data_IF_172807907007
#
_entry.id   IF_172807907007
#
_cell.length_a   1.000
_cell.length_b   1.000
_cell.length_c   1.000
_cell.angle_alpha   90.00
_cell.angle_beta   90.00
_cell.angle_gamma   90.00
#
_symmetry.space_group_name_H-M   'P 1'
#
loop_
_entity.id
_entity.type
_entity.pdbx_description
1 polymer ?
#
# COMPACT_ATOMS: atom_id res chain seq x y z
N UNK A 1 -6.74 10.95 58.84
CA UNK A 1 -7.86 10.22 58.20
C UNK A 1 -8.41 11.01 56.89
N UNK A 2 -8.09 12.28 56.43
CA UNK A 2 -8.06 13.09 55.59
C UNK A 2 -7.27 12.67 53.91
N UNK A 3 -5.94 12.55 54.55
CA UNK A 3 -4.89 12.29 53.54
C UNK A 3 -4.94 10.60 52.37
N UNK A 4 -5.82 10.11 52.93
CA UNK A 4 -5.76 8.68 52.49
C UNK A 4 -6.90 8.94 51.27
N UNK A 5 -8.26 10.00 51.58
CA UNK A 5 -9.43 10.19 50.99
C UNK A 5 -8.92 10.84 49.29
N UNK A 6 -7.70 11.98 50.01
CA UNK A 6 -7.24 12.06 48.24
C UNK A 6 -6.80 11.44 47.72
N UNK A 7 -5.27 10.39 47.88
CA UNK A 7 -5.09 9.45 47.87
C UNK A 7 -5.97 8.77 46.79
N UNK A 8 -6.57 8.04 47.34
CA UNK A 8 -7.87 6.87 46.70
C UNK A 8 -8.41 8.04 45.70
N UNK A 9 -8.84 9.48 45.74
CA UNK A 9 -9.27 10.34 44.99
C UNK A 9 -8.86 10.15 43.57
N UNK A 10 -7.58 10.93 43.71
CA UNK A 10 -6.10 10.56 42.81
C UNK A 10 -5.98 9.18 42.00
N UNK A 11 -6.16 8.63 43.11
CA UNK A 11 -5.73 7.12 42.02
C UNK A 11 -6.68 6.66 41.33
N UNK A 12 -8.19 6.73 41.65
CA UNK A 12 -9.23 6.42 40.93
C UNK A 12 -9.46 7.15 39.81
N UNK A 13 -9.18 8.51 39.46
CA UNK A 13 -9.07 9.72 38.76
C UNK A 13 -7.94 9.09 37.63
N UNK A 14 -6.47 8.98 37.94
CA UNK A 14 -5.71 8.42 36.86
C UNK A 14 -5.74 6.86 36.56
N UNK A 15 -6.34 6.15 37.40
CA UNK A 15 -7.08 4.96 36.64
C UNK A 15 -8.02 4.90 35.86
N UNK A 16 -8.74 5.47 36.19
CA UNK A 16 -9.47 5.95 34.85
C UNK A 16 -9.56 6.04 33.28
N UNK A 17 -8.16 7.45 33.49
CA UNK A 17 -7.48 7.98 32.37
C UNK A 17 -6.49 6.92 31.98
N UNK A 18 -5.93 6.51 32.43
CA UNK A 18 -4.78 5.18 31.71
C UNK A 18 -5.87 4.44 31.27
N UNK A 19 -6.61 3.71 31.87
CA UNK A 19 -7.76 2.89 31.41
C UNK A 19 -8.76 3.65 29.95
N UNK A 20 -9.27 4.33 30.09
CA UNK A 20 -9.89 4.99 29.12
C UNK A 20 -8.42 5.44 28.12
N UNK A 21 -7.82 5.77 27.53
CA UNK A 21 -6.77 5.68 26.71
C UNK A 21 -6.51 4.06 26.50
N UNK A 22 -6.06 2.76 27.15
CA UNK A 22 -6.26 1.48 26.67
C UNK A 22 -7.46 1.30 26.03
N UNK A 23 -8.62 1.56 26.04
CA UNK A 23 -9.71 1.33 25.36
C UNK A 23 -10.02 2.12 24.35
N UNK A 24 -9.68 3.41 24.03
CA UNK A 24 -9.25 3.86 22.96
C UNK A 24 -8.54 3.05 22.34
N UNK A 25 -7.31 2.67 22.09
CA UNK A 25 -6.29 2.26 22.01
C UNK A 25 -6.64 1.14 21.42
N UNK A 26 -7.17 0.35 22.14
CA UNK A 26 -7.76 -1.00 22.16
C UNK A 26 -9.16 -1.12 20.82
N UNK A 27 -9.54 -0.33 20.80
CA UNK A 27 -10.66 -0.26 19.97
C UNK A 27 -10.05 -0.02 18.58
N UNK A 28 -9.21 1.07 18.31
CA UNK A 28 -8.49 1.04 17.07
C UNK A 28 -7.56 -0.82 17.10
N UNK A 29 -6.89 -0.77 17.48
CA UNK A 29 -6.13 -1.92 17.67
C UNK A 29 -7.00 -3.44 17.59
N UNK A 30 -8.05 -3.11 17.17
CA UNK A 30 -9.04 -4.61 17.11
C UNK A 30 -9.81 -4.26 16.07
N UNK A 31 -9.83 -2.79 15.07
CA UNK A 31 -11.25 -2.45 14.45
C UNK A 31 -11.03 -3.32 13.72
N UNK A 32 -9.50 -3.73 12.76
CA UNK A 32 -9.62 -4.47 11.60
C UNK A 32 -10.23 -5.79 12.07
N UNK A 33 -10.36 -6.52 12.95
CA UNK A 33 -10.51 -7.74 13.26
C UNK A 33 -11.96 -8.07 13.55
N UNK A 34 -12.47 -7.30 14.77
CA UNK A 34 -13.81 -7.32 15.18
C UNK A 34 -14.49 -6.23 14.91
N UNK A 35 -14.62 -5.36 13.80
CA UNK A 35 -14.98 -4.26 13.21
C UNK A 35 -16.64 -3.75 14.01
N UNK A 36 -17.55 -4.04 13.99
CA UNK A 36 -18.61 -3.86 15.20
C UNK A 36 -19.00 -4.44 16.39
N UNK A 37 -18.28 -5.35 16.60
CA UNK A 37 -18.34 -5.86 17.80
C UNK A 37 -16.87 -5.22 18.60
N UNK A 38 -15.92 -4.36 18.00
CA UNK A 38 -14.98 -3.97 18.66
C UNK A 38 -15.05 -3.24 20.11
N UNK A 39 -16.22 -2.21 19.72
CA UNK A 39 -16.33 -1.36 20.56
C UNK A 39 -16.89 -2.09 22.20
N UNK A 40 -17.56 -3.27 21.77
CA UNK A 40 -17.81 -4.40 22.78
C UNK A 40 -16.94 -4.60 23.70
N UNK A 41 -16.22 -5.56 22.67
CA UNK A 41 -14.88 -5.72 23.39
C UNK A 41 -13.91 -4.78 23.91
N UNK A 42 -13.42 -3.57 23.75
CA UNK A 42 -12.94 -2.51 23.87
C UNK A 42 -13.44 -2.24 25.40
N UNK A 43 -14.70 -1.96 25.40
CA UNK A 43 -15.28 -1.40 26.82
C UNK A 43 -15.37 -2.70 28.11
N UNK A 44 -15.32 -4.40 27.31
CA UNK A 44 -14.82 -5.31 28.43
C UNK A 44 -13.60 -5.39 29.00
N UNK A 45 -12.89 -4.84 28.09
CA UNK A 45 -11.16 -5.04 28.76
C UNK A 45 -11.24 -3.83 29.37
N UNK A 46 -11.99 -2.44 28.89
CA UNK A 46 -11.76 -1.15 30.06
C UNK A 46 -12.22 -1.30 31.32
N UNK A 47 -13.41 -2.42 31.49
CA UNK A 47 -13.94 -2.68 32.09
C UNK A 47 -13.15 -4.36 33.46
N UNK A 48 -12.46 -4.80 32.99
CA UNK A 48 -11.70 -5.57 33.65
C UNK A 48 -10.63 -5.19 34.06
N UNK A 49 -9.55 -4.42 33.19
CA UNK A 49 -8.51 -3.58 33.34
C UNK A 49 -8.87 -2.53 34.82
N UNK A 50 -9.65 -1.77 35.16
CA UNK A 50 -10.60 -1.33 36.19
C UNK A 50 -10.90 -1.98 37.32
N UNK A 51 -11.37 -3.16 36.64
CA UNK A 51 -11.76 -4.15 37.88
C UNK A 51 -10.76 -4.82 38.43
N UNK A 52 -9.47 -4.91 37.81
CA UNK A 52 -8.43 -6.08 38.31
C UNK A 52 -7.63 -4.77 39.13
N UNK A 53 -7.47 -3.15 38.43
CA UNK A 53 -6.92 -1.99 39.30
C UNK A 53 -7.18 -2.24 40.73
N UNK A 54 -8.95 -2.10 40.91
CA UNK A 54 -10.33 -1.98 42.07
C UNK A 54 -8.93 -3.46 42.96
N UNK A 55 -9.93 -4.02 42.51
CA UNK A 55 -9.16 -5.62 43.30
C UNK A 55 -7.64 -5.74 43.90
N UNK A 56 -7.02 -5.10 43.14
CA UNK A 56 -5.44 -4.72 43.59
C UNK A 56 -5.05 -4.05 45.07
N UNK A 57 -5.77 -2.74 44.58
CA UNK A 57 -6.14 -1.81 45.30
C UNK A 57 -6.69 -2.58 46.80
N UNK A 58 -7.89 -3.24 46.51
CA UNK A 58 -8.80 -3.48 47.51
C UNK A 58 -7.46 -4.85 48.65
N UNK A 59 -7.20 -5.92 47.80
CA UNK A 59 -6.07 -6.85 48.30
C UNK A 59 -5.10 -6.06 49.28
N UNK A 60 -4.06 -5.37 48.82
CA UNK A 60 -3.09 -4.60 49.07
C UNK A 60 -3.92 -3.62 50.45
N UNK A 61 -4.87 -2.51 50.64
CA UNK A 61 -5.18 -2.45 51.57
C UNK A 61 -5.46 -3.44 52.66
N UNK A 62 -5.84 -4.82 52.26
CA UNK A 62 -6.26 -5.22 53.29
C UNK A 62 -4.84 -6.32 53.96
N UNK A 63 -4.01 -6.30 53.11
CA UNK A 63 -2.48 -6.92 52.97
C UNK A 63 -3.05 -8.83 52.70
N UNK A 64 -3.65 -8.95 52.33
CA UNK A 64 -3.61 -10.14 51.43
C UNK A 64 -2.64 -10.24 50.22
N UNK A 65 -2.83 -11.65 49.72
CA UNK A 65 -1.69 -12.00 48.86
C UNK A 65 -2.35 -11.44 47.48
N UNK A 66 -1.38 -10.76 46.62
CA UNK A 66 -1.75 -9.77 45.77
C UNK A 66 -1.57 -10.79 44.28
N UNK A 67 -0.90 -11.82 44.66
CA UNK A 67 -0.72 -12.86 43.70
C UNK A 67 -2.01 -13.08 41.99
N UNK A 68 -3.18 -13.26 42.57
CA UNK A 68 -4.09 -13.69 42.22
C UNK A 68 -4.97 -12.15 41.23
N UNK A 69 -4.75 -11.55 41.91
CA UNK A 69 -5.34 -10.17 40.98
C UNK A 69 -4.08 -10.04 39.70
N UNK A 70 -2.69 -9.73 40.61
CA UNK A 70 -1.93 -9.57 39.24
C UNK A 70 -2.08 -10.61 38.04
N UNK A 71 -1.91 -11.67 38.59
CA UNK A 71 -1.98 -13.14 37.58
C UNK A 71 -3.54 -12.16 36.35
N UNK A 72 -4.41 -11.88 36.82
CA UNK A 72 -5.48 -11.63 36.36
C UNK A 72 -5.61 -10.86 35.41
N UNK A 73 -4.60 -9.50 36.01
CA UNK A 73 -4.24 -8.60 35.44
C UNK A 73 -3.25 -8.80 34.31
N UNK A 74 -2.36 -9.56 34.24
CA UNK A 74 -1.89 -10.06 33.20
C UNK A 74 -1.76 -10.81 31.90
N UNK A 75 -3.08 -11.37 32.17
CA UNK A 75 -3.77 -12.44 31.09
C UNK A 75 -4.73 -10.74 30.46
N UNK A 76 -5.45 -10.03 30.93
CA UNK A 76 -6.09 -9.18 30.59
C UNK A 76 -5.04 -8.00 29.51
N UNK A 77 -4.40 -7.49 30.28
CA UNK A 77 -2.75 -6.87 29.65
C UNK A 77 -2.45 -7.72 28.66
N UNK A 78 -2.44 -8.83 28.54
CA UNK A 78 -1.89 -9.70 27.31
C UNK A 78 -2.27 -9.02 26.06
N UNK A 79 -3.96 -9.01 26.00
CA UNK A 79 -5.13 -8.51 25.04
C UNK A 79 -4.67 -7.02 24.84
N UNK A 80 -5.26 -6.40 25.56
CA UNK A 80 -4.82 -4.87 25.54
C UNK A 80 -3.74 -4.16 25.40
N UNK A 81 -2.04 -4.90 25.89
CA UNK A 81 -0.97 -4.92 24.85
C UNK A 81 -0.71 -5.29 23.41
N UNK A 82 -1.26 -6.16 22.86
CA UNK A 82 -1.23 -6.61 21.83
C UNK A 82 -2.37 -5.63 20.67
N UNK A 83 -3.44 -5.27 21.01
CA UNK A 83 -4.40 -4.10 20.68
C UNK A 83 -3.62 -2.42 20.35
N UNK A 84 -2.87 -2.22 21.69
CA UNK A 84 -2.37 -0.88 21.61
C UNK A 84 -0.71 -1.22 21.08
N UNK A 85 -0.27 -2.17 21.30
CA UNK A 85 0.80 -2.11 20.23
C UNK A 85 0.45 -2.34 18.92
N UNK A 86 -0.22 -2.80 18.26
CA UNK A 86 -1.02 -2.74 17.17
C UNK A 86 -1.60 -1.68 16.43
N UNK A 87 -2.02 -1.37 17.15
CA UNK A 87 -2.27 0.26 16.67
C UNK A 87 -0.97 1.22 16.82
N UNK A 88 0.04 1.07 18.03
CA UNK A 88 0.67 2.30 18.10
C UNK A 88 1.75 2.09 16.77
N UNK A 89 1.73 0.90 16.55
CA UNK A 89 3.02 0.08 15.74
C UNK A 89 2.55 0.46 13.98
N UNK A 90 0.88 0.79 14.03
CA UNK A 90 0.60 0.65 12.47
C UNK A 90 0.61 2.63 12.34
N UNK A 91 -0.02 3.07 13.76
CA UNK A 91 0.24 4.42 13.14
C UNK A 91 1.57 5.09 13.12
N UNK A 92 2.83 4.57 13.76
CA UNK A 92 3.88 5.04 13.60
C UNK A 92 4.80 4.60 12.18
N UNK A 93 4.39 3.35 11.96
CA UNK A 93 4.51 2.59 10.12
C UNK A 93 3.62 2.89 9.57
N UNK A 94 2.45 3.54 9.14
CA UNK A 94 1.75 3.79 8.22
C UNK A 94 2.33 4.73 7.00
N UNK A 95 3.46 5.51 7.23
CA UNK A 95 3.91 6.57 5.96
C UNK A 95 5.19 5.64 5.41
N UNK A 96 5.67 4.45 6.50
CA UNK A 96 6.74 4.05 5.87
C UNK A 96 6.62 2.70 4.78
N UNK A 97 5.28 2.33 5.67
CA UNK A 97 4.53 0.79 4.92
C UNK A 97 3.60 1.80 3.73
N UNK A 98 3.38 2.27 3.46
CA UNK A 98 2.46 2.90 2.48
C UNK A 98 3.48 3.14 1.44
N UNK A 99 4.69 3.83 1.55
CA UNK A 99 5.36 4.34 0.61
C UNK A 99 6.51 2.81 0.14
N UNK A 100 7.06 1.90 0.79
CA UNK A 100 6.99 1.24 0.00
C UNK A 100 5.84 0.02 -0.72
N UNK A 101 4.69 -0.07 -0.30
CA UNK A 101 3.75 -0.81 -0.87
C UNK A 101 3.48 0.20 -2.51
N UNK A 102 3.63 1.08 -1.79
CA UNK A 102 3.00 1.92 -3.35
C UNK A 102 4.49 2.05 -4.31
N UNK A 103 5.63 2.30 -3.83
CA UNK A 103 6.83 1.73 -4.24
C UNK A 103 6.88 0.25 -5.53
N UNK A 104 6.70 -0.69 -4.67
CA UNK A 104 6.50 -1.97 -4.84
C UNK A 104 5.56 -2.00 -6.20
N UNK A 105 3.92 -1.77 -5.64
CA UNK A 105 3.13 -1.39 -6.72
C UNK A 105 3.35 -1.40 -8.02
N UNK A 106 4.27 -0.16 -8.25
CA UNK A 106 4.71 0.94 -9.22
C UNK A 106 4.98 0.24 -10.04
N UNK A 107 6.48 -0.44 -9.25
CA UNK A 107 7.48 -1.63 -10.26
C UNK A 107 7.19 -2.75 -10.55
N UNK A 108 5.74 -3.07 -10.16
CA UNK A 108 5.56 -4.21 -10.68
C UNK A 108 3.84 -4.09 -11.86
N UNK A 109 3.71 -2.27 -11.53
CA UNK A 109 2.25 -2.14 -12.73
C UNK A 109 3.74 -1.72 -14.04
N UNK A 110 4.75 -0.84 -13.57
CA UNK A 110 5.29 -0.97 -14.88
C UNK A 110 6.30 -1.72 -15.41
N UNK A 111 6.36 -2.72 -14.91
CA UNK A 111 7.19 -4.09 -15.24
C UNK A 111 6.24 -4.82 -16.02
N UNK A 112 4.90 -4.79 -15.89
CA UNK A 112 4.28 -5.97 -16.46
C UNK A 112 3.62 -4.87 -17.82
N UNK A 113 3.67 -3.23 -18.06
CA UNK A 113 3.33 -2.56 -19.13
C UNK A 113 4.52 -2.35 -19.87
N UNK A 114 5.78 -2.64 -19.14
CA UNK A 114 6.57 -2.75 -20.06
C UNK A 114 6.94 -3.98 -21.09
N UNK A 115 6.78 -5.40 -20.01
CA UNK A 115 6.65 -6.78 -20.89
C UNK A 115 5.46 -6.18 -22.17
N UNK A 116 3.83 -6.22 -22.09
CA UNK A 116 3.19 -5.75 -22.64
C UNK A 116 3.21 -4.78 -24.08
N UNK A 117 4.35 -4.20 -23.72
CA UNK A 117 4.20 -2.87 -24.96
C UNK A 117 5.63 -3.98 -25.87
N UNK A 118 6.20 -4.72 -24.93
CA UNK A 118 7.35 -5.16 -25.64
C UNK A 118 6.67 -6.45 -26.47
N UNK A 119 5.76 -6.96 -26.26
CA UNK A 119 4.73 -8.17 -27.09
C UNK A 119 4.12 -7.63 -27.87
N UNK A 120 3.23 -5.70 -27.77
CA UNK A 120 2.63 -5.51 -28.93
C UNK A 120 3.88 -4.99 -30.29
N UNK A 121 5.13 -4.49 -29.54
CA UNK A 121 6.42 -4.17 -30.70
C UNK A 121 6.48 -5.40 -31.20
N UNK A 122 6.31 -6.36 -30.82
CA UNK A 122 6.81 -7.40 -31.45
C UNK A 122 5.92 -8.56 -32.66
N UNK A 123 4.59 -7.61 -32.67
CA UNK A 123 3.37 -8.22 -32.99
C UNK A 123 3.25 -8.31 -34.69
N UNK A 124 3.18 -9.54 -35.07
CA UNK A 124 3.41 -9.47 -36.94
C UNK A 124 3.41 -8.51 -37.84
N UNK A 125 1.74 -8.00 -37.86
CA UNK A 125 1.57 -6.88 -38.50
C UNK A 125 2.42 -5.28 -38.10
N UNK A 126 3.13 -5.08 -36.99
CA UNK A 126 3.26 -4.33 -36.54
C UNK A 126 5.07 -4.20 -37.20
N UNK A 127 5.52 -5.63 -36.96
CA UNK A 127 6.86 -5.95 -37.56
C UNK A 127 6.94 -5.48 -39.46
N UNK A 128 5.99 -6.14 -39.73
CA UNK A 128 5.59 -5.84 -41.54
C UNK A 128 5.19 -4.31 -42.33
N UNK A 129 4.27 -3.59 -41.28
CA UNK A 129 4.71 -2.73 -41.63
C UNK A 129 5.42 -1.51 -41.16
N UNK A 130 6.38 -2.06 -40.53
CA UNK A 130 7.46 -1.39 -39.97
C UNK A 130 8.68 -1.86 -40.74
N UNK A 131 9.16 -3.07 -41.75
CA UNK A 131 9.77 -3.31 -42.49
C UNK A 131 9.18 -2.59 -44.01
N UNK A 132 8.10 -2.43 -44.83
CA UNK A 132 7.35 -2.05 -45.70
C UNK A 132 7.78 -0.43 -45.52
N UNK A 133 7.40 0.41 -44.35
CA UNK A 133 7.55 1.59 -43.96
C UNK A 133 9.33 2.01 -44.52
N UNK A 134 10.20 0.97 -43.59
CA UNK A 134 11.50 1.30 -44.17
C UNK A 134 12.06 1.14 -45.25
N UNK A 135 11.06 -0.03 -46.28
CA UNK A 135 11.48 -0.32 -47.50
C UNK A 135 11.61 1.15 -48.20
N UNK A 136 10.46 1.64 -48.38
CA UNK A 136 9.47 2.48 -49.05
C UNK A 136 10.34 4.11 -48.31
N UNK A 137 10.42 4.02 -46.83
CA UNK A 137 11.53 5.23 -46.66
C UNK A 137 12.73 5.18 -47.58
N UNK A 138 14.12 4.32 -47.60
CA UNK A 138 14.69 3.54 -48.07
C UNK A 138 14.87 3.97 -49.82
N UNK A 139 13.79 3.97 -50.16
CA UNK A 139 13.90 4.27 -51.98
C UNK A 139 13.11 5.05 -52.11
N UNK A 140 12.64 5.82 -51.25
CA UNK A 140 11.98 7.54 -51.05
C UNK A 140 13.71 8.43 -51.29
N UNK A 141 14.60 8.34 -50.55
CA UNK A 141 16.10 8.65 -50.28
C UNK A 141 16.84 8.30 -51.08
N UNK A 142 16.68 6.96 -52.01
CA UNK A 142 17.44 6.98 -52.91
C UNK A 142 17.25 8.04 -54.44
N UNK A 143 15.67 7.97 -54.07
CA UNK A 143 14.93 8.57 -55.26
C UNK A 143 15.39 9.96 -54.98
N UNK A 144 15.58 10.49 -53.87
CA UNK A 144 16.13 12.23 -54.13
C UNK A 144 17.59 12.37 -54.42
N UNK A 145 18.12 11.11 -53.70
CA UNK A 145 19.75 10.98 -54.38
C UNK A 145 20.11 10.86 -55.78
N UNK A 146 18.81 10.30 -56.39
CA UNK A 146 19.28 10.41 -57.93
C UNK A 146 18.25 11.93 -58.63
N UNK A 147 17.45 12.28 -58.34
CA UNK A 147 17.14 13.43 -58.53
C UNK A 147 18.10 14.93 -58.44
N UNK A 148 19.03 14.60 -57.11
CA UNK A 148 19.15 15.80 -57.03
C UNK A 148 21.23 15.68 -57.42
N UNK A 149 21.17 14.78 -57.72
CA UNK A 149 22.81 14.32 -58.53
C UNK A 149 23.11 15.76 -58.92
N UNK A 150 24.31 16.28 -58.64
CA UNK A 150 24.50 17.77 -59.74
C UNK A 150 25.67 17.58 -60.72
N UNK A 151 25.69 16.40 -60.99
CA UNK A 151 26.41 16.02 -62.26
C UNK A 151 25.93 15.59 -63.34
N UNK A 152 24.36 14.79 -62.84
CA UNK A 152 23.26 14.57 -64.03
C UNK A 152 22.33 15.08 -63.19
N UNK A 153 21.53 16.11 -63.42
CA UNK A 153 20.09 16.51 -62.47
C UNK A 153 19.04 15.59 -63.80
N UNK A 154 18.10 15.75 -62.47
CA UNK A 154 16.64 15.40 -62.86
C UNK A 154 16.53 14.14 -63.36
N UNK A 155 15.28 13.07 -63.69
CA UNK A 155 14.56 11.96 -63.38
C UNK A 155 15.14 10.88 -64.63
N UNK A 156 16.43 10.35 -65.11
CA UNK A 156 16.75 9.17 -65.60
C UNK A 156 16.26 8.03 -65.59
N UNK A 157 17.00 7.26 -66.09
CA UNK A 157 16.88 5.93 -65.94
C UNK A 157 16.54 5.08 -64.88
N UNK A 158 17.27 5.44 -63.74
CA UNK A 158 17.49 5.06 -62.54
C UNK A 158 16.71 5.19 -61.80
N UNK A 159 16.18 7.05 -61.87
CA UNK A 159 15.11 7.58 -60.98
C UNK A 159 13.74 6.94 -61.14
N UNK A 160 13.52 6.84 -62.24
CA UNK A 160 12.25 6.18 -62.75
C UNK A 160 12.12 4.80 -62.28
N UNK A 161 13.28 3.90 -62.09
CA UNK A 161 12.91 2.53 -61.64
C UNK A 161 12.95 2.87 -60.01
N UNK A 162 13.56 3.81 -59.32
CA UNK A 162 12.85 3.92 -58.08
C UNK A 162 11.43 4.06 -58.40
N UNK A 163 10.90 4.79 -59.15
CA UNK A 163 9.68 5.44 -58.95
C UNK A 163 9.15 4.34 -58.95
N UNK A 164 9.12 3.02 -60.19
CA UNK A 164 8.87 1.70 -60.51
C UNK A 164 8.60 0.93 -59.24
N UNK A 165 9.66 1.01 -58.30
CA UNK A 165 10.01 0.09 -57.40
C UNK A 165 8.95 0.74 -56.02
N UNK A 166 9.17 1.73 -55.93
CA UNK A 166 7.97 2.86 -55.24
C UNK A 166 6.29 1.91 -55.45
N UNK A 167 6.18 2.24 -56.05
CA UNK A 167 4.89 1.80 -56.83
C UNK A 167 4.53 0.12 -56.89
N UNK A 168 5.42 -0.93 -56.88
CA UNK A 168 5.61 -1.80 -56.06
C UNK A 168 5.47 -2.17 -55.21
N UNK A 169 5.91 -1.24 -53.93
CA UNK A 169 5.89 -1.56 -52.50
C UNK A 169 4.11 -0.97 -52.27
N UNK A 170 3.52 -0.44 -52.73
CA UNK A 170 2.63 -0.17 -53.05
C UNK A 170 1.44 -0.39 -53.32
N UNK A 171 1.47 -1.35 -54.46
CA UNK A 171 0.64 -2.35 -55.14
C UNK A 171 -0.39 -1.36 -56.21
N UNK A 172 -0.19 0.14 -56.31
CA UNK A 172 -0.78 1.18 -57.15
C UNK A 172 0.37 2.22 -57.21
N UNK A 173 -0.32 2.62 -58.40
CA UNK A 173 0.28 4.03 -59.23
C UNK A 173 -0.53 5.15 -58.27
N UNK A 174 0.98 6.16 -57.70
CA UNK A 174 0.58 7.31 -56.24
C UNK A 174 -0.42 8.34 -57.15
N UNK A 175 0.37 8.33 -58.48
CA UNK A 175 0.08 9.93 -59.09
C UNK A 175 0.15 9.96 -60.42
N UNK A 176 -0.65 10.60 -61.57
CA UNK A 176 -0.52 10.94 -62.05
C UNK A 176 0.69 12.32 -63.00
N UNK A 177 1.63 12.90 -61.86
CA UNK A 177 2.41 13.60 -61.46
C UNK A 177 3.15 13.27 -62.66
N UNK A 178 3.98 14.22 -63.55
CA UNK A 178 4.63 14.31 -64.59
C UNK A 178 6.67 14.50 -63.85
N UNK A 179 6.92 13.49 -64.36
CA UNK A 179 8.32 13.20 -63.84
C UNK A 179 9.35 14.13 -64.21
N UNK A 180 9.97 14.55 -63.46
CA UNK A 180 10.88 16.29 -64.04
C UNK A 180 11.93 15.66 -64.94
N UNK A 181 12.12 16.21 -66.29
CA UNK A 181 12.83 16.38 -67.54
C UNK A 181 14.03 16.21 -66.60
N UNK A 182 15.02 15.28 -67.92
CA UNK A 182 16.61 15.62 -67.68
C UNK A 182 17.23 16.71 -67.50
N UNK A 183 16.53 18.00 -67.49
CA UNK A 183 17.09 19.15 -67.22
C UNK A 183 16.40 20.07 -66.66
N UNK A 184 15.31 19.49 -65.28
CA UNK A 184 14.99 20.10 -64.86
C UNK A 184 15.82 21.06 -63.73
N UNK A 185 15.27 22.37 -63.29
CA UNK A 185 16.09 22.73 -62.41
C UNK A 185 16.06 22.48 -61.04
N UNK A 186 16.79 22.70 -60.00
CA UNK A 186 16.70 22.29 -58.75
C UNK A 186 15.48 22.07 -57.80
N UNK A 187 15.06 23.37 -58.28
CA UNK A 187 13.74 23.50 -57.36
C UNK A 187 12.49 23.16 -57.49
N UNK A 188 12.41 22.95 -59.35
CA UNK A 188 11.71 22.18 -59.77
C UNK A 188 11.48 20.78 -59.51
N UNK A 189 12.69 19.88 -59.56
CA UNK A 189 13.17 18.46 -59.14
C UNK A 189 12.26 18.11 -57.06
N UNK A 190 13.16 19.39 -56.21
CA UNK A 190 12.59 19.43 -54.73
C UNK A 190 10.87 19.65 -54.74
N UNK A 191 10.67 20.36 -55.74
CA UNK A 191 8.88 20.60 -55.48
C UNK A 191 8.44 19.40 -55.62
N UNK A 192 8.69 18.58 -56.79
CA UNK A 192 8.00 17.13 -56.95
C UNK A 192 8.14 16.63 -56.54
N UNK A 193 9.45 16.43 -55.90
CA UNK A 193 9.78 15.05 -54.99
C UNK A 193 9.12 15.25 -53.42
N UNK A 194 8.74 16.57 -52.97
CA UNK A 194 7.96 16.95 -51.86
C UNK A 194 7.07 16.94 -52.15
N UNK A 195 6.09 17.00 -52.93
CA UNK A 195 4.81 16.39 -53.14
C UNK A 195 4.43 14.96 -53.57
N UNK A 196 5.45 14.30 -54.56
CA UNK A 196 5.46 13.03 -54.72
C UNK A 196 5.70 11.99 -52.94
N UNK A 197 6.73 12.29 -52.15
CA UNK A 197 6.90 11.70 -51.13
C UNK A 197 5.33 12.19 -50.07
N UNK A 198 4.68 12.71 -50.72
CA UNK A 198 3.64 13.50 -49.63
C UNK A 198 2.52 12.51 -49.91
N UNK A 199 2.33 12.34 -51.51
CA UNK A 199 1.32 11.31 -51.61
C UNK A 199 1.53 9.84 -51.15
N UNK A 200 2.57 9.59 -51.29
CA UNK A 200 3.31 8.21 -51.13
C UNK A 200 2.97 7.49 -49.84
N UNK A 201 3.79 8.56 -48.91
CA UNK A 201 3.33 8.22 -47.15
C UNK A 201 1.57 8.72 -47.05
N UNK A 202 1.15 9.31 -47.67
CA UNK A 202 -0.68 9.09 -47.51
C UNK A 202 -1.36 7.94 -48.52
N UNK A 203 -1.14 7.40 -49.68
CA UNK A 203 -1.15 6.33 -50.10
C UNK A 203 -0.62 4.51 -48.92
N UNK A 204 0.46 5.21 -48.12
CA UNK A 204 0.78 3.86 -47.65
C UNK A 204 0.09 3.93 -46.24
N UNK A 205 -0.02 4.80 -45.89
CA UNK A 205 -0.65 5.08 -44.60
C UNK A 205 -2.55 4.83 -44.72
N UNK A 206 -2.87 5.21 -45.70
CA UNK A 206 -4.47 4.39 -45.92
C UNK A 206 -3.92 3.48 -46.29
N UNK A 207 -3.12 2.67 -46.87
CA UNK A 207 -3.44 1.38 -46.79
C UNK A 207 -3.17 0.13 -45.85
N UNK A 208 -2.42 0.54 -44.67
CA UNK A 208 -2.40 -0.01 -43.75
C UNK A 208 -3.75 -0.41 -43.13
N UNK A 209 -3.69 -1.78 -42.46
CA UNK A 209 -4.85 -2.43 -42.20
C UNK A 209 -5.24 -1.80 -40.37
N UNK A 210 -6.23 -1.28 -40.34
CA UNK A 210 -6.84 -0.63 -39.08
C UNK A 210 -6.28 -1.68 -37.76
N UNK A 211 -5.88 -3.15 -37.91
CA UNK A 211 -5.23 -4.04 -36.83
C UNK A 211 -4.07 -3.25 -35.82
N UNK A 212 -3.21 -2.64 -37.24
CA UNK A 212 -1.99 -1.58 -37.08
C UNK A 212 -2.27 -0.81 -35.95
N UNK A 213 -3.40 -0.13 -36.57
CA UNK A 213 -4.01 1.32 -35.15
C UNK A 213 -4.09 1.01 -34.11
N UNK A 214 -4.76 0.08 -34.20
CA UNK A 214 -5.46 -0.42 -32.48
C UNK A 214 -4.10 -1.41 -31.70
N UNK A 215 -3.30 -1.71 -32.89
CA UNK A 215 -2.32 -2.15 -31.51
C UNK A 215 -0.89 -1.36 -31.37
N UNK A 216 -0.95 -0.05 -32.14
CA UNK A 216 0.09 0.74 -32.08
C UNK A 216 -0.42 1.71 -30.96
N UNK A 217 -2.15 1.63 -31.18
CA UNK A 217 -2.59 2.68 -30.34
C UNK A 217 -2.63 2.44 -28.77
N UNK A 218 -2.43 1.19 -28.79
CA UNK A 218 -2.53 0.55 -27.21
C UNK A 218 -1.07 0.48 -26.69
N UNK A 219 0.03 0.36 -27.91
CA UNK A 219 1.45 0.59 -27.17
C UNK A 219 1.46 2.26 -26.76
N UNK A 220 0.86 2.96 -27.61
CA UNK A 220 1.26 4.47 -27.28
C UNK A 220 0.41 4.41 -25.82
N UNK A 221 -0.58 4.52 -25.67
CA UNK A 221 -1.12 4.28 -24.26
C UNK A 221 -0.78 3.98 -23.17
N UNK A 222 0.51 2.68 -23.72
CA UNK A 222 0.85 2.18 -22.73
C UNK A 222 2.12 3.08 -21.85
N UNK A 223 2.50 3.78 -23.05
CA UNK A 223 3.66 4.76 -22.68
C UNK A 223 3.09 5.68 -22.13
N UNK A 224 1.90 6.46 -22.47
CA UNK A 224 1.45 6.91 -21.98
C UNK A 224 1.51 7.08 -20.33
N UNK A 225 0.80 6.24 -20.33
CA UNK A 225 0.83 5.76 -18.22
C UNK A 225 2.16 5.07 -17.97
N UNK A 226 3.26 5.08 -18.75
CA UNK A 226 4.30 4.59 -18.01
C UNK A 226 4.97 5.97 -18.07
N UNK A 227 4.58 7.31 -18.27
CA UNK A 227 5.25 8.43 -18.35
C UNK A 227 4.94 9.04 -17.48
N UNK A 228 2.88 8.92 -17.25
CA UNK A 228 2.31 9.44 -15.96
C UNK A 228 2.34 8.82 -14.72
N UNK A 229 3.15 7.31 -14.47
CA UNK A 229 3.22 6.92 -13.41
C UNK A 229 4.72 6.75 -13.00
N UNK A 230 5.40 7.61 -13.85
CA UNK A 230 6.77 7.96 -13.90
C UNK A 230 7.68 8.03 -12.31
N UNK A 231 7.22 8.52 -11.77
CA UNK A 231 7.14 8.73 -10.51
C UNK A 231 6.46 8.46 -9.07
N UNK A 232 6.68 7.38 -8.25
CA UNK A 232 5.85 6.66 -7.51
C UNK A 232 5.54 7.59 -6.27
N UNK A 233 7.04 8.67 -6.04
CA UNK A 233 6.79 9.47 -4.90
C UNK A 233 5.62 10.83 -5.12
N UNK A 234 6.07 11.56 -6.39
CA UNK A 234 4.64 12.54 -6.49
C UNK A 234 3.44 11.73 -6.63
N UNK A 235 2.70 10.60 -6.95
CA UNK A 235 1.51 9.94 -7.14
C UNK A 235 1.44 9.82 -5.55
N UNK A 236 2.08 9.51 -4.46
CA UNK A 236 2.36 9.04 -3.16
C UNK A 236 2.00 10.60 -2.66
N UNK A 237 2.34 11.80 -3.02
CA UNK A 237 2.45 13.08 -2.51
C UNK A 237 0.81 13.63 -2.50
N UNK A 238 0.05 13.53 -3.79
CA UNK A 238 -1.13 13.49 -3.96
C UNK A 238 -1.74 13.19 -3.13
N UNK A 239 -1.86 11.55 -3.36
CA UNK A 239 -2.78 10.51 -2.32
C UNK A 239 -2.58 11.40 -0.67
N UNK A 240 -1.36 11.64 -0.44
CA UNK A 240 -1.73 12.36 0.99
C UNK A 240 -2.21 13.71 1.26
N UNK A 241 -1.79 14.56 0.21
CA UNK A 241 -2.64 16.14 0.01
C UNK A 241 -4.22 15.82 0.07
N UNK A 242 -4.67 14.90 -0.78
CA UNK A 242 -5.52 14.64 -1.06
C UNK A 242 -6.45 13.88 0.20
N UNK A 243 -6.03 12.96 0.99
CA UNK A 243 -6.26 12.75 2.23
C UNK A 243 -6.44 13.59 3.24
N UNK A 244 -5.61 14.40 3.40
CA UNK A 244 -5.56 16.04 4.35
C UNK A 244 -7.30 16.88 3.95
N UNK A 245 -7.22 16.63 2.68
CA UNK A 245 -8.69 16.92 2.63
C UNK A 245 -9.44 16.27 2.90
N UNK A 246 -9.63 15.13 2.19
CA UNK A 246 -11.13 14.59 2.73
C UNK A 246 -10.71 14.10 4.17
N UNK A 247 -12.15 14.88 4.68
CA UNK A 247 -12.17 14.76 5.93
C UNK A 247 -12.51 13.66 6.86
N UNK A 248 -12.97 12.46 6.19
CA UNK A 248 -13.15 11.58 6.73
C UNK A 248 -13.25 10.11 6.16
N UNK A 249 -12.80 9.75 5.11
CA UNK A 249 -13.07 8.57 4.36
C UNK A 249 -11.55 7.53 4.44
N UNK A 250 -11.67 6.42 5.38
CA UNK A 250 -10.59 5.41 5.49
C UNK A 250 -10.58 4.68 4.68
N UNK A 251 -10.77 4.72 3.04
CA UNK A 251 -10.40 4.31 1.90
C UNK A 251 -8.70 3.86 1.37
N UNK A 252 -8.78 2.86 0.66
CA UNK A 252 -6.99 2.06 0.72
C UNK A 252 -6.94 3.58 -0.23
N UNK A 253 -5.39 3.50 -0.14
CA UNK A 253 -5.01 4.22 -1.44
C UNK A 253 -5.60 3.87 -2.94
N UNK A 254 -5.64 5.31 -2.96
CA UNK A 254 -6.57 5.35 -4.03
C UNK A 254 -5.75 5.19 -6.05
N UNK A 255 -4.31 5.44 -5.91
CA UNK A 255 -3.40 5.31 -6.77
C UNK A 255 -3.23 3.27 -6.70
N UNK A 256 -3.30 3.07 -6.27
CA UNK A 256 -3.00 1.49 -6.36
C UNK A 256 -4.42 0.45 -7.09
N UNK A 257 -5.66 1.39 -6.47
CA UNK A 257 -6.72 0.84 -7.09
C UNK A 257 -6.89 1.34 -8.96
N UNK A 258 -6.10 2.16 -9.28
CA UNK A 258 -6.46 2.86 -10.56
C UNK A 258 -4.87 2.24 -10.98
N UNK A 259 -3.98 1.46 -10.50
CA UNK A 259 -2.67 1.16 -11.12
C UNK A 259 -3.08 -0.43 -11.83
N UNK A 260 -4.47 -0.65 -10.63
CA UNK A 260 -5.16 -2.37 -10.47
C UNK A 260 -6.05 -2.45 -12.09
N UNK A 261 -6.94 -1.18 -11.65
CA UNK A 261 -7.72 -1.61 -13.18
C UNK A 261 -6.74 -1.06 -14.35
N UNK A 262 -5.85 0.00 -14.63
CA UNK A 262 -5.47 0.61 -15.48
C UNK A 262 -4.22 -1.52 -15.98
N UNK A 263 -3.90 -1.93 -15.31
CA UNK A 263 -3.51 -3.29 -15.41
C UNK A 263 -4.36 -3.81 -15.93
N UNK A 264 -5.44 -4.47 -15.44
CA UNK A 264 -6.32 -5.24 -15.68
C UNK A 264 -7.29 -4.91 -17.18
N UNK A 265 -7.36 -3.38 -17.07
CA UNK A 265 -7.84 -3.01 -18.57
C UNK A 265 -6.74 -3.42 -20.01
N UNK A 266 -5.44 -2.79 -19.54
CA UNK A 266 -4.34 -2.93 -20.44
C UNK A 266 -4.33 -4.52 -20.70
N UNK A 267 -4.16 -5.29 -19.76
CA UNK A 267 -3.68 -6.88 -20.10
C UNK A 267 -4.84 -7.44 -20.98
N UNK A 268 -6.17 -7.43 -20.59
CA UNK A 268 -7.16 -7.76 -21.54
C UNK A 268 -7.57 -6.78 -23.08
N UNK A 269 -6.90 -6.00 -23.23
CA UNK A 269 -7.35 -5.50 -24.52
C UNK A 269 -5.61 -6.02 -25.01
N UNK A 270 -4.66 -6.04 -24.32
CA UNK A 270 -3.42 -6.83 -25.09
C UNK A 270 -3.51 -7.99 -25.48
N UNK A 271 -4.69 -8.97 -24.43
CA UNK A 271 -4.52 -10.45 -25.20
C UNK A 271 -5.70 -10.52 -26.30
N UNK A 272 -6.42 -9.88 -26.64
CA UNK A 272 -7.59 -9.40 -27.23
C UNK A 272 -6.66 -8.94 -28.63
N UNK A 273 -5.89 -8.44 -28.79
CA UNK A 273 -4.83 -8.23 -29.92
C UNK A 273 -3.82 -9.36 -30.41
N UNK A 274 -3.32 -9.93 -29.31
CA UNK A 274 -1.67 -11.23 -29.04
C UNK A 274 -2.74 -11.89 -29.92
N UNK A 275 -1.38 -12.62 -30.72
CA UNK A 275 -1.63 -14.28 -31.36
C UNK A 275 -1.88 -14.89 -30.17
N UNK A 276 -2.54 -15.98 -30.15
CA UNK A 276 -2.56 -17.69 -29.22
C UNK A 276 -1.07 -17.87 -29.38
N UNK A 277 -1.04 -17.93 -27.73
CA UNK A 277 0.33 -18.48 -27.12
C UNK A 277 1.33 -17.36 -27.08
N UNK A 278 1.25 -15.63 -27.24
CA UNK A 278 1.89 -14.32 -27.16
C UNK A 278 0.81 -14.06 -25.75
N UNK A 279 -0.05 -14.65 -25.46
CA UNK A 279 -0.54 -13.75 -24.12
C UNK A 279 -0.04 -13.22 -23.16
N UNK A 280 -0.33 -12.04 -22.86
CA UNK A 280 0.29 -11.32 -21.43
C UNK A 280 0.01 -11.83 -20.15
N UNK A 281 0.36 -12.10 -19.20
CA UNK A 281 -0.09 -11.97 -17.29
C UNK A 281 0.26 -11.02 -16.91
N UNK A 282 -0.59 -10.12 -16.22
CA UNK A 282 0.06 -8.70 -15.35
C UNK A 282 0.09 -9.73 -14.02
N UNK A 283 1.06 -9.34 -13.43
CA UNK A 283 0.97 -9.73 -11.46
C UNK A 283 -0.16 -8.61 -10.84
N UNK A 284 -0.72 -9.51 -10.18
CA UNK A 284 -1.92 -9.13 -8.96
C UNK A 284 -1.41 -7.89 -8.42
N UNK A 285 -1.76 -6.41 -8.79
CA UNK A 285 -1.87 -5.23 -8.17
C UNK A 285 -2.61 -5.38 -6.41
N UNK A 286 -2.40 -6.10 -5.72
CA UNK A 286 -2.81 -5.54 -4.41
C UNK A 286 -2.06 -4.75 -3.22
N UNK A 287 -2.95 -4.03 -2.35
CA UNK A 287 -2.89 -3.06 -1.26
C UNK A 287 -2.29 -4.00 -0.22
N UNK A 288 -1.48 -3.98 0.35
CA UNK A 288 -0.71 -4.51 1.76
C UNK A 288 -1.29 -3.58 2.69
N UNK A 289 -1.84 -2.48 2.02
CA UNK A 289 -2.86 -1.62 3.44
C UNK A 289 -3.84 -1.43 3.03
N UNK A 290 -4.56 -2.53 2.72
CA UNK A 290 -5.68 -3.32 3.37
C UNK A 290 -5.77 -3.90 4.42
N UNK A 291 -5.14 -4.70 4.90
CA UNK A 291 -4.52 -5.26 6.01
C UNK A 291 -3.65 -4.42 7.10
N UNK A 292 -3.23 -3.67 6.47
CA UNK A 292 -2.80 -2.02 7.71
C UNK A 292 -3.44 -2.06 8.92
N UNK A 293 -2.62 -2.26 10.22
CA UNK A 293 -4.11 -2.36 11.16
C UNK A 293 -3.95 -3.78 11.59
N UNK A 294 -3.94 -4.69 10.99
CA UNK A 294 -4.21 -6.28 11.39
C UNK A 294 -3.07 -6.57 12.47
N UNK A 295 -3.11 -7.04 13.80
CA UNK A 295 -2.63 -7.99 14.74
C UNK A 295 -1.73 -8.69 13.80
N UNK A 296 -1.86 -9.90 13.75
CA UNK A 296 -0.77 -10.56 12.76
C UNK A 296 -0.10 -10.06 12.09
N UNK A 297 -0.41 -8.95 11.22
CA UNK A 297 0.54 -8.37 10.16
C UNK A 297 1.79 -7.44 11.22
N UNK A 298 1.13 -6.63 12.33
CA UNK A 298 1.99 -5.81 13.25
C UNK A 298 3.14 -6.79 13.96
N UNK A 299 2.49 -7.76 14.09
CA UNK A 299 3.89 -8.68 15.27
C UNK A 299 4.37 -9.07 14.01
N UNK A 300 4.08 -9.84 12.96
CA UNK A 300 5.34 -10.22 11.97
C UNK A 300 6.19 -9.53 11.77
N UNK A 301 5.83 -8.11 11.12
CA UNK A 301 6.88 -7.16 11.19
C UNK A 301 7.69 -6.55 11.40
N UNK A 302 7.16 -6.43 13.21
CA UNK A 302 8.21 -5.85 13.88
C UNK A 302 8.95 -6.90 14.86
N UNK A 303 8.44 -7.84 14.90
CA UNK A 303 9.15 -9.33 16.18
C UNK A 303 9.17 -10.30 15.12
N UNK A 304 8.86 -10.93 13.97
CA UNK A 304 9.25 -11.59 12.98
C UNK A 304 10.72 -11.08 12.21
N UNK A 305 9.82 -10.45 11.17
CA UNK A 305 11.18 -9.64 10.43
C UNK A 305 11.46 -8.58 10.57
N UNK A 306 11.40 -8.25 11.83
CA UNK A 306 12.15 -6.79 12.26
C UNK A 306 12.42 -5.99 11.57
N UNK A 307 11.71 -5.40 10.96
CA UNK A 307 11.80 -4.01 9.67
C UNK A 307 12.18 -2.82 10.33
N UNK A 308 11.64 -2.75 11.82
CA UNK A 308 11.52 -1.25 12.33
C UNK A 308 11.66 -1.87 13.95
N UNK A 309 13.14 -2.08 14.19
CA UNK A 309 12.79 -1.95 16.00
C UNK A 309 12.94 -1.07 16.29
N UNK A 310 13.46 0.06 16.22
CA UNK A 310 13.31 1.12 17.17
C UNK A 310 11.74 1.34 17.38
N UNK A 311 10.55 1.50 16.80
CA UNK A 311 9.31 1.46 16.27
C UNK A 311 8.93 0.31 17.02
N UNK A 312 8.95 -0.79 16.70
CA UNK A 312 8.79 -2.08 17.64
C UNK A 312 8.64 -1.89 19.32
N UNK A 313 10.02 -1.40 19.53
CA UNK A 313 10.61 -1.03 20.71
C UNK A 313 10.03 -0.04 21.49
N UNK A 314 9.74 1.10 21.09
CA UNK A 314 8.77 2.34 21.53
C UNK A 314 7.00 1.70 21.24
N UNK A 315 6.27 1.16 20.41
CA UNK A 315 5.03 1.07 20.19
C UNK A 315 5.42 -0.11 21.63
N UNK A 316 5.91 -0.86 22.02
CA UNK A 316 6.05 -2.35 22.77
C UNK A 316 5.99 -1.71 24.45
N UNK A 317 6.76 -0.69 24.83
CA UNK A 317 6.72 0.18 25.82
C UNK A 317 5.74 1.32 26.02
N UNK A 318 5.60 1.97 25.13
CA UNK A 318 3.80 2.91 25.72
C UNK A 318 2.72 1.94 25.82
N UNK A 319 2.69 0.60 25.22
CA UNK A 319 1.43 -0.10 25.01
C UNK A 319 1.51 -0.83 26.52
N UNK A 320 2.54 -1.25 26.96
CA UNK A 320 3.00 -2.10 28.63
C UNK A 320 2.67 -0.91 29.10
N UNK A 321 3.21 0.19 29.23
CA UNK A 321 3.24 1.78 30.36
C UNK A 321 1.82 2.62 30.12
N UNK A 322 1.07 2.22 29.78
CA UNK A 322 -0.45 2.43 29.72
C UNK A 322 -1.20 1.70 30.77
N UNK A 323 -0.87 0.07 30.38
CA UNK A 323 -1.77 -0.43 31.46
C UNK A 323 -1.05 -0.72 32.88
N UNK A 324 0.28 -0.92 33.26
CA UNK A 324 0.72 -1.13 34.07
C UNK A 324 0.95 0.35 35.30
N UNK A 325 1.14 1.67 34.64
CA UNK A 325 0.81 2.92 35.46
C UNK A 325 0.18 2.95 36.58
N UNK A 326 -1.26 2.26 36.26
CA UNK A 326 -1.97 2.28 37.64
C UNK A 326 -2.17 1.16 38.77
N UNK A 327 -1.12 -0.01 38.04
CA UNK A 327 -0.69 -0.95 39.40
C UNK A 327 0.35 -0.66 39.97
N UNK A 328 1.71 -0.11 39.74
CA UNK A 328 2.47 0.57 40.04
C UNK A 328 1.57 1.91 41.06
N UNK A 329 0.98 2.87 40.68
CA UNK A 329 1.07 3.63 41.36
C UNK A 329 0.24 3.09 42.78
N UNK A 330 -0.85 1.71 42.37
CA UNK A 330 -1.30 1.08 43.32
C UNK A 330 -0.48 0.92 44.78
N UNK A 331 0.65 0.53 44.02
CA UNK A 331 1.51 -0.48 44.83
C UNK A 331 2.16 0.80 45.69
N UNK A 332 2.86 1.45 44.71
CA UNK A 332 3.55 2.63 45.89
C UNK A 332 2.71 3.26 46.70
N UNK A 333 1.67 3.88 46.53
CA UNK A 333 0.53 4.57 47.31
C UNK A 333 0.15 3.75 48.51
N UNK A 334 -0.49 2.60 48.06
CA UNK A 334 -1.35 1.27 49.28
C UNK A 334 -0.32 0.65 49.91
N UNK A 335 -0.05 0.92 51.02
CA UNK A 335 0.75 -0.38 51.69
C UNK A 335 -0.76 -0.77 52.60
N UNK A 336 0.02 -2.08 53.41
CA UNK A 336 -1.13 -2.58 54.71
C UNK A 336 -0.63 -1.87 55.93
N UNK A 337 -1.90 -1.62 55.93
CA UNK A 337 -2.18 -0.86 57.65
C UNK A 337 -1.94 -2.43 58.94
N UNK A 338 -0.99 -2.45 59.48
CA UNK A 338 -0.12 -3.20 60.48
C UNK A 338 -1.22 -3.20 61.58
N UNK A 339 -1.38 -2.01 61.58
CA UNK A 339 -2.41 -1.94 63.13
C UNK A 339 -3.56 -3.11 63.63
N UNK A 340 -4.07 -3.41 62.14
CA UNK A 340 -5.11 -4.79 62.91
C UNK A 340 -4.98 -5.79 63.37
N UNK A 341 -3.20 -6.16 62.88
CA UNK A 341 -2.92 -7.28 63.70
C UNK A 341 -2.48 -7.79 65.50
N UNK A 342 -3.68 -7.11 65.79
CA UNK A 342 -3.19 -7.62 67.62
C UNK A 342 -4.43 -8.26 67.58
N UNK A 343 -3.74 -10.05 68.08
CA UNK A 343 -4.50 -11.29 68.71
C UNK A 343 -5.11 -10.46 70.08
N UNK A 344 -6.27 -10.59 70.20
CA UNK A 344 -7.24 -9.98 71.52
C UNK A 344 -6.56 -11.44 72.11
N UNK A 345 -5.69 -11.11 73.21
CA UNK A 345 -5.09 -12.06 74.27
C UNK A 345 -6.49 -12.53 74.68
N UNK A 346 -6.39 -14.62 75.02
CA UNK A 346 -7.56 -14.91 75.57
C UNK A 346 -7.47 -14.39 76.97
N UNK A 347 -7.94 -13.72 77.40
CA UNK A 347 -7.85 -12.98 78.96
C UNK A 347 -8.59 -14.39 79.94
N UNK A 348 -7.38 -15.72 80.81
CA UNK A 348 -7.70 -15.96 81.82
C UNK A 348 -8.97 -16.38 82.02
N UNK A 349 -9.43 -17.68 82.32
CA UNK A 349 -10.20 -18.39 83.03
C UNK A 349 -9.57 -18.46 84.50
N UNK A 350 -10.45 -18.11 85.39
CA UNK A 350 -9.95 -18.43 86.89
C UNK A 350 -10.36 -19.86 87.40
N UNK A 351 -9.38 -20.75 87.36
CA UNK A 351 -9.31 -21.40 87.83
C UNK A 351 -9.00 -21.87 89.27
N UNK A 352 -10.34 -21.45 90.44
CA UNK A 352 -10.16 -21.70 91.90
C UNK A 352 -10.77 -22.80 92.21
N UNK A 353 -10.63 -24.28 92.61
CA UNK A 353 -10.70 -24.64 93.53
C UNK A 353 -11.61 -24.79 95.23
N UNK A 354 -12.57 -25.22 95.28
CA UNK A 354 -12.84 -25.28 96.53
C UNK A 354 -14.32 -26.43 96.96
N UNK A 355 -13.66 -27.41 97.26
CA UNK A 355 -13.73 -28.32 98.68
C UNK A 355 -15.06 -29.24 98.44
N UNK A 356 -15.10 -29.98 98.53
CA UNK A 356 -16.32 -31.31 98.53
C UNK A 356 -17.29 -31.63 100.23
N UNK A 357 -17.98 -32.26 99.97
CA UNK A 357 -18.72 -32.63 101.34
C UNK A 357 -19.35 -34.14 100.80
N UNK A 358 -19.33 -35.16 100.94
CA UNK A 358 -19.67 -36.31 101.41
C UNK A 358 -21.24 -36.62 102.36
N UNK A 359 -21.96 -36.95 101.73
CA UNK A 359 -22.98 -37.57 102.50
C UNK A 359 -23.24 -38.93 102.04
N UNK A 360 -22.82 -40.00 103.13
CA UNK A 360 -23.03 -41.19 103.17
C UNK A 360 -24.70 -41.75 103.21
N UNK A 361 -25.50 -42.91 103.31
CA UNK A 361 -26.95 -42.85 102.57
C UNK A 361 -27.81 -42.32 103.95
#
# INVERSE_FOLDING_TARGET
MAGRNFYTILYVIATAICVGISVYLSYFGYYSHLQELTVFFALLLGILLFGTDMMFRHYRLEGRRVWVPLGFFLVVAVFSWASNYNFLYTSFMERDVAERTVVEQFRTFREDLTATRSALADHPTIREVREERRELERELSNLYQQLTDPVRPGCGQRCRGHVEQIEQLLGERVTDLAVPAVDASAEENEQWFASYRETVISAFEDSVDDEFYEVAGLAERIEQLLSDYADPYAALRREYEDRRRAVVETRGFEVIAQLRNYSADIQRQANALLPQGDEVEHRDIHSRLDNLGEIPLSIRDGFIERSHPGVTAVSSLLALFVDFIPILFAWLIFRPDNRRRMPSKPGFGLKRQGRGRVATP
#
